data_IF_595632809755
#
_entry.id   IF_595632809755
#
_cell.length_a   1.000
_cell.length_b   1.000
_cell.length_c   1.000
_cell.angle_alpha   90.00
_cell.angle_beta   90.00
_cell.angle_gamma   90.00
#
_symmetry.space_group_name_H-M   'P 1'
#
loop_
_entity.id
_entity.type
_entity.pdbx_description
1 polymer ?
#
# COMPACT_ATOMS: atom_id res chain seq x y z
N UNK A 1 23.09 -60.63 -61.17
CA UNK A 1 24.21 -60.36 -61.83
C UNK A 1 23.75 -58.19 -61.67
N UNK A 2 25.57 -57.10 -61.00
CA UNK A 2 25.50 -56.26 -61.25
C UNK A 2 24.05 -55.10 -61.98
N UNK A 3 24.09 -54.10 -60.80
CA UNK A 3 24.79 -52.97 -60.86
C UNK A 3 23.85 -51.70 -62.08
N UNK A 4 23.70 -50.57 -61.48
CA UNK A 4 24.22 -49.08 -60.54
C UNK A 4 22.46 -47.70 -61.12
N UNK A 5 23.25 -46.66 -59.95
CA UNK A 5 23.06 -45.39 -60.21
C UNK A 5 21.28 -44.82 -59.61
N UNK A 6 21.58 -44.26 -58.49
CA UNK A 6 21.87 -42.99 -58.65
C UNK A 6 21.84 -42.22 -57.29
N UNK A 7 22.89 -41.21 -57.12
CA UNK A 7 23.60 -40.21 -56.07
C UNK A 7 23.26 -39.24 -56.73
N UNK A 8 22.37 -38.40 -55.62
CA UNK A 8 22.62 -37.00 -55.43
C UNK A 8 22.92 -36.34 -54.73
N UNK A 9 23.36 -35.72 -53.85
CA UNK A 9 23.63 -34.68 -52.97
C UNK A 9 23.50 -33.30 -52.90
N UNK A 10 23.26 -32.64 -51.77
CA UNK A 10 22.18 -30.72 -51.75
C UNK A 10 22.88 -30.33 -50.53
N UNK A 11 23.77 -30.07 -50.64
CA UNK A 11 24.39 -28.70 -49.48
C UNK A 11 24.82 -27.50 -49.93
N UNK A 12 23.55 -26.47 -49.39
CA UNK A 12 24.06 -25.17 -50.31
C UNK A 12 24.55 -23.88 -49.71
N UNK A 13 25.38 -23.17 -50.18
CA UNK A 13 26.47 -22.37 -49.41
C UNK A 13 25.60 -21.41 -48.61
N UNK A 14 26.76 -20.43 -47.72
CA UNK A 14 26.67 -19.62 -47.15
C UNK A 14 26.16 -17.92 -47.94
N UNK A 15 25.20 -17.02 -47.42
CA UNK A 15 26.36 -15.75 -46.63
C UNK A 15 25.71 -15.53 -45.30
N UNK A 16 26.00 -14.87 -44.20
CA UNK A 16 25.87 -12.93 -44.56
C UNK A 16 26.27 -12.55 -43.14
N UNK A 17 27.19 -11.59 -43.41
CA UNK A 17 28.06 -10.26 -41.98
C UNK A 17 26.74 -10.28 -41.09
N UNK A 18 27.67 -9.73 -40.05
CA UNK A 18 26.99 -9.57 -38.95
C UNK A 18 27.04 -7.99 -38.50
N UNK A 19 25.42 -7.52 -38.96
CA UNK A 19 25.46 -6.22 -39.19
C UNK A 19 25.84 -5.10 -37.72
N UNK A 20 26.00 -3.85 -37.85
CA UNK A 20 26.67 -2.74 -36.46
C UNK A 20 25.21 -2.43 -36.24
N UNK A 21 24.91 -2.92 -35.02
CA UNK A 21 23.76 -2.33 -34.34
C UNK A 21 24.15 -1.32 -33.39
N UNK A 22 23.87 -0.20 -33.56
CA UNK A 22 23.93 1.03 -32.75
C UNK A 22 22.94 0.82 -31.55
N UNK A 23 23.49 0.81 -30.26
CA UNK A 23 22.80 0.94 -29.10
C UNK A 23 22.65 2.54 -28.85
N UNK A 24 21.73 3.08 -28.94
CA UNK A 24 21.45 4.11 -28.76
C UNK A 24 21.18 4.63 -27.04
N UNK A 25 22.23 5.77 -27.08
CA UNK A 25 22.54 6.15 -25.57
C UNK A 25 20.92 6.83 -25.18
N UNK A 26 20.02 6.40 -24.34
CA UNK A 26 18.72 6.63 -23.54
C UNK A 26 19.21 7.83 -22.66
N UNK A 27 19.07 9.36 -22.73
CA UNK A 27 20.08 10.20 -21.80
C UNK A 27 18.22 10.43 -21.02
N UNK A 28 18.23 9.68 -20.27
CA UNK A 28 16.81 9.78 -18.86
C UNK A 28 17.38 11.67 -18.75
N UNK A 29 16.21 12.06 -19.02
CA UNK A 29 15.78 13.53 -18.36
C UNK A 29 15.05 13.43 -17.25
N UNK A 30 15.85 14.00 -15.95
CA UNK A 30 14.68 14.02 -15.10
C UNK A 30 14.16 15.21 -14.73
N UNK A 31 12.68 15.33 -15.16
CA UNK A 31 11.78 16.90 -15.05
C UNK A 31 11.53 16.91 -13.58
N UNK A 32 12.15 18.37 -13.02
CA UNK A 32 11.86 18.81 -11.87
C UNK A 32 11.10 19.86 -11.81
N UNK A 33 10.09 19.34 -11.37
CA UNK A 33 9.19 21.20 -11.49
C UNK A 33 9.16 22.05 -10.10
N UNK A 34 9.95 23.52 -10.60
CA UNK A 34 10.56 23.98 -9.20
C UNK A 34 8.96 25.32 -9.13
N UNK A 35 8.60 25.52 -8.21
CA UNK A 35 7.25 25.91 -7.93
C UNK A 35 7.88 27.34 -7.32
N UNK A 36 8.21 28.72 -7.35
CA UNK A 36 8.25 30.00 -6.82
C UNK A 36 7.12 30.50 -6.49
N UNK A 37 7.08 31.31 -5.19
CA UNK A 37 5.50 31.79 -4.55
C UNK A 37 6.24 32.81 -4.17
N UNK A 38 5.67 34.19 -5.02
CA UNK A 38 6.22 35.48 -5.34
C UNK A 38 5.12 36.17 -4.86
N UNK A 39 5.49 37.62 -3.99
CA UNK A 39 4.17 38.14 -3.27
C UNK A 39 3.92 39.54 -4.51
N UNK A 40 2.67 39.50 -4.50
CA UNK A 40 2.66 40.59 -5.60
C UNK A 40 2.56 42.05 -5.48
N UNK A 41 3.60 42.79 -5.76
CA UNK A 41 3.77 44.34 -5.14
C UNK A 41 2.86 44.66 -3.57
N UNK A 42 2.40 45.45 -3.69
CA UNK A 42 1.87 46.16 -2.00
C UNK A 42 0.88 45.59 -1.54
N UNK A 43 0.25 44.55 -2.48
CA UNK A 43 -0.61 43.41 -1.40
C UNK A 43 -0.64 41.90 -1.08
N UNK A 44 -1.69 41.63 -0.81
CA UNK A 44 -1.13 39.96 0.07
C UNK A 44 -1.54 39.29 -1.15
N UNK A 45 -1.39 39.24 -2.36
CA UNK A 45 -1.73 38.22 -3.12
C UNK A 45 -0.29 37.48 -3.22
N UNK A 46 -0.20 36.51 -3.72
CA UNK A 46 0.55 35.58 -3.89
C UNK A 46 0.65 35.08 -5.08
N UNK A 47 1.85 35.02 -6.24
CA UNK A 47 1.71 34.84 -7.41
C UNK A 47 2.80 33.40 -7.28
N UNK A 48 1.99 32.26 -8.02
CA UNK A 48 2.95 30.68 -8.29
C UNK A 48 3.57 30.78 -9.25
N UNK A 49 4.76 30.91 -9.86
CA UNK A 49 5.40 30.56 -10.95
C UNK A 49 6.11 29.39 -10.65
N UNK A 50 5.60 28.29 -11.69
CA UNK A 50 5.90 26.68 -11.90
C UNK A 50 6.80 26.91 -13.21
N UNK A 51 8.02 26.82 -12.92
CA UNK A 51 9.60 26.18 -14.28
C UNK A 51 9.61 25.23 -14.32
N UNK A 52 9.37 24.68 -15.44
CA UNK A 52 10.05 23.36 -15.88
C UNK A 52 11.31 23.39 -15.70
N UNK A 53 12.35 22.94 -15.19
CA UNK A 53 13.53 23.09 -15.50
C UNK A 53 14.11 21.40 -15.97
N UNK A 54 14.97 21.56 -17.27
CA UNK A 54 15.49 20.41 -17.59
C UNK A 54 16.98 20.38 -16.82
N UNK A 55 17.06 19.30 -15.83
CA UNK A 55 18.15 18.96 -15.45
C UNK A 55 19.34 18.33 -16.23
N UNK A 56 20.12 18.85 -17.11
CA UNK A 56 21.32 17.88 -17.72
C UNK A 56 22.40 17.62 -16.62
N UNK A 57 22.43 16.92 -16.17
CA UNK A 57 23.95 16.14 -15.60
C UNK A 57 25.24 16.34 -15.93
N UNK A 58 25.26 17.31 -16.07
CA UNK A 58 26.99 17.61 -16.59
C UNK A 58 27.86 16.47 -15.58
N UNK A 59 28.13 15.52 -15.69
CA UNK A 59 29.24 14.83 -15.50
C UNK A 59 30.50 15.98 -15.27
N UNK A 60 31.01 16.62 -13.93
CA UNK A 60 32.53 16.94 -13.87
C UNK A 60 33.40 16.72 -14.01
N UNK A 61 33.84 15.63 -14.99
CA UNK A 61 35.03 14.78 -15.56
C UNK A 61 36.40 15.87 -14.42
N UNK A 62 36.53 15.35 -13.26
CA UNK A 62 37.41 15.37 -12.98
C UNK A 62 38.83 14.57 -13.26
N UNK A 63 40.33 14.87 -13.40
CA UNK A 63 41.15 13.83 -14.40
C UNK A 63 40.94 12.96 -13.28
N UNK A 64 40.46 11.68 -13.65
CA UNK A 64 40.32 9.98 -13.65
C UNK A 64 42.18 9.76 -13.06
N UNK A 65 42.79 9.12 -11.94
CA UNK A 65 44.15 8.76 -12.33
C UNK A 65 43.45 6.72 -12.58
N UNK A 66 44.38 6.75 -13.27
CA UNK A 66 43.90 5.67 -14.69
C UNK A 66 44.25 3.96 -13.81
N UNK A 67 43.39 3.81 -12.56
CA UNK A 67 43.54 2.92 -11.47
C UNK A 67 42.65 2.73 -10.85
N UNK A 68 41.31 2.99 -10.93
CA UNK A 68 40.43 2.95 -9.86
C UNK A 68 39.30 1.99 -11.18
N UNK A 69 38.76 0.83 -10.65
CA UNK A 69 37.61 0.34 -11.75
C UNK A 69 36.32 0.84 -11.55
N UNK A 70 35.32 0.68 -12.07
CA UNK A 70 33.93 0.97 -12.22
C UNK A 70 33.37 0.63 -10.81
N UNK A 71 33.00 1.84 -9.89
CA UNK A 71 32.51 0.68 -9.41
C UNK A 71 30.84 0.80 -9.58
N UNK A 72 29.99 -0.45 -9.88
CA UNK A 72 28.66 -0.70 -10.46
C UNK A 72 27.71 -0.56 -9.50
N UNK A 73 26.74 0.33 -10.18
CA UNK A 73 25.50 0.82 -9.86
C UNK A 73 24.95 -0.22 -8.23
N UNK A 74 25.01 0.42 -7.10
CA UNK A 74 24.43 -0.43 -6.12
C UNK A 74 22.79 -0.34 -6.21
N UNK A 75 22.58 -1.65 -6.60
CA UNK A 75 20.98 -1.91 -7.01
C UNK A 75 19.91 -1.31 -5.58
N UNK A 76 18.90 -1.35 -6.13
CA UNK A 76 17.96 -0.12 -5.35
C UNK A 76 17.75 -1.47 -4.07
N UNK A 77 17.85 -0.80 -2.70
CA UNK A 77 17.38 -2.01 -1.52
C UNK A 77 16.17 -2.47 -1.21
N UNK A 78 15.96 -3.55 -2.18
CA UNK A 78 14.29 -3.74 -1.93
C UNK A 78 13.75 -3.77 0.13
N UNK A 79 12.98 -2.74 -0.04
CA UNK A 79 12.57 -2.65 1.47
C UNK A 79 11.36 -3.40 1.25
N UNK A 80 10.22 -4.41 0.69
CA UNK A 80 9.60 -5.17 1.68
C UNK A 80 9.71 -5.77 2.24
N UNK A 81 10.92 -6.53 2.42
CA UNK A 81 11.13 -7.31 3.97
C UNK A 81 10.58 -6.40 4.83
N UNK A 82 10.93 -5.49 4.77
CA UNK A 82 11.17 -4.71 6.27
C UNK A 82 9.68 -3.85 6.43
N UNK A 83 8.28 -3.61 5.17
CA UNK A 83 7.50 -2.97 5.26
C UNK A 83 6.27 -4.80 5.54
N UNK A 84 6.70 -5.80 4.98
CA UNK A 84 6.33 -6.97 5.42
C UNK A 84 6.21 -7.40 7.15
N UNK A 85 7.45 -6.77 7.57
CA UNK A 85 8.09 -7.28 8.89
C UNK A 85 6.81 -6.21 9.66
N UNK A 86 6.99 -5.14 9.45
CA UNK A 86 6.28 -4.03 10.07
C UNK A 86 4.40 -4.32 10.01
N UNK A 87 4.07 -4.83 8.65
CA UNK A 87 2.64 -5.37 9.04
C UNK A 87 2.49 -6.31 9.21
N UNK A 88 3.20 -7.41 9.38
CA UNK A 88 3.33 -8.79 10.56
C UNK A 88 2.91 -7.90 12.23
N UNK A 89 3.84 -7.61 12.49
CA UNK A 89 3.61 -6.66 13.69
C UNK A 89 2.32 -5.91 13.89
N UNK A 90 2.22 -5.20 13.31
CA UNK A 90 0.85 -4.29 13.22
C UNK A 90 -0.16 -5.34 13.20
N UNK A 91 -0.31 -6.47 12.55
CA UNK A 91 -1.15 -7.86 12.73
C UNK A 91 -1.14 -8.48 13.79
N UNK A 92 -0.47 -8.52 14.43
CA UNK A 92 -0.10 -9.16 15.94
C UNK A 92 -0.71 -8.23 16.85
N UNK A 93 -0.22 -6.95 17.24
CA UNK A 93 -1.40 -5.89 18.24
C UNK A 93 -2.26 -5.88 17.52
N UNK A 94 -3.44 -5.92 16.30
CA UNK A 94 -4.31 -6.10 16.09
C UNK A 94 -4.94 -7.46 16.98
N UNK A 95 -4.56 -8.29 16.48
CA UNK A 95 -4.99 -9.86 16.90
C UNK A 95 -4.75 -9.99 18.76
N UNK A 96 -3.92 -8.90 19.31
CA UNK A 96 -3.85 -8.78 20.82
C UNK A 96 -4.92 -8.05 21.25
N UNK A 97 -5.07 -6.92 20.27
CA UNK A 97 -6.42 -6.01 20.70
C UNK A 97 -7.71 -6.64 20.98
N UNK A 98 -7.85 -7.60 19.79
CA UNK A 98 -9.14 -8.39 19.38
C UNK A 98 -8.79 -9.77 20.83
N UNK A 99 -7.92 -9.64 21.76
CA UNK A 99 -7.88 -10.84 22.57
C UNK A 99 -7.57 -12.33 21.75
N UNK A 100 -6.95 -12.31 20.88
CA UNK A 100 -6.91 -13.07 19.73
C UNK A 100 -7.97 -13.95 19.03
N UNK A 101 -9.58 -13.65 19.79
CA UNK A 101 -10.66 -14.08 18.93
C UNK A 101 -10.97 -13.41 17.70
N UNK A 102 -11.94 -14.25 17.21
CA UNK A 102 -12.16 -13.69 15.49
C UNK A 102 -12.90 -12.11 15.72
N UNK A 103 -12.90 -11.63 14.83
CA UNK A 103 -13.58 -10.33 14.54
C UNK A 103 -15.17 -10.42 15.11
N UNK A 104 -16.24 -11.59 14.35
CA UNK A 104 -17.43 -11.40 15.30
C UNK A 104 -17.55 -11.60 16.39
N UNK A 105 -16.86 -12.65 17.11
CA UNK A 105 -16.85 -12.94 18.58
C UNK A 105 -16.35 -11.23 19.46
N UNK A 106 -15.51 -10.71 18.83
CA UNK A 106 -15.15 -9.43 19.22
C UNK A 106 -16.07 -8.47 19.33
N UNK A 107 -16.44 -8.52 18.20
CA UNK A 107 -17.81 -7.20 18.23
C UNK A 107 -19.08 -8.12 19.03
N UNK A 108 -19.57 -9.07 19.29
CA UNK A 108 -20.35 -9.67 19.97
C UNK A 108 -20.17 -9.28 21.32
N UNK A 109 -18.59 -9.31 22.02
CA UNK A 109 -18.08 -8.85 23.18
C UNK A 109 -18.53 -7.82 23.47
N UNK A 110 -18.39 -6.60 22.92
CA UNK A 110 -18.90 -5.06 22.68
C UNK A 110 -20.16 -5.43 22.90
N UNK A 111 -21.04 -5.72 22.03
CA UNK A 111 -22.73 -5.53 22.34
C UNK A 111 -22.83 -5.93 23.76
N UNK A 112 -22.54 -7.15 23.91
CA UNK A 112 -22.60 -7.66 25.55
C UNK A 112 -21.97 -6.62 26.65
N UNK A 113 -21.08 -5.87 26.57
CA UNK A 113 -20.73 -5.59 27.68
C UNK A 113 -21.73 -4.09 27.77
N UNK A 114 -21.79 -3.89 26.45
CA UNK A 114 -22.56 -2.38 26.40
C UNK A 114 -24.31 -2.52 27.19
N UNK A 115 -24.89 -3.69 26.85
CA UNK A 115 -26.23 -4.09 27.22
C UNK A 115 -26.39 -5.18 28.76
N UNK A 116 -25.02 -5.09 29.08
CA UNK A 116 -24.60 -5.76 30.36
C UNK A 116 -25.37 -4.80 31.57
N UNK A 117 -26.90 -5.47 32.27
CA UNK A 117 -27.26 -4.70 33.09
C UNK A 117 -26.71 -4.74 34.47
N UNK A 118 -25.78 -5.59 34.69
CA UNK A 118 -25.04 -5.90 36.37
C UNK A 118 -23.69 -4.99 35.83
N UNK A 119 -23.37 -4.07 35.26
CA UNK A 119 -22.23 -3.40 34.62
C UNK A 119 -22.26 -1.87 35.21
N UNK A 120 -21.23 -1.35 35.48
CA UNK A 120 -20.68 -0.04 35.94
C UNK A 120 -21.23 0.80 34.38
N UNK A 121 -20.89 -0.07 33.30
CA UNK A 121 -20.67 0.74 31.69
C UNK A 121 -21.70 0.76 31.18
N UNK A 122 -23.01 0.12 31.83
CA UNK A 122 -24.24 0.01 31.09
C UNK A 122 -24.30 1.27 30.28
N UNK A 123 -24.80 0.91 28.62
CA UNK A 123 -25.42 1.96 28.24
C UNK A 123 -24.14 3.16 27.42
N UNK A 124 -22.89 2.52 28.21
CA UNK A 124 -21.92 3.86 28.11
C UNK A 124 -21.53 3.78 26.66
N UNK A 125 -21.44 5.20 26.05
CA UNK A 125 -20.72 5.09 24.52
C UNK A 125 -19.06 5.02 24.60
N UNK A 126 -18.74 4.96 25.62
CA UNK A 126 -17.46 4.93 25.99
C UNK A 126 -16.84 3.22 25.42
N UNK A 127 -17.63 1.97 25.30
CA UNK A 127 -17.66 0.77 25.18
C UNK A 127 -17.24 0.61 23.71
N UNK A 128 -17.78 2.10 23.31
CA UNK A 128 -17.29 1.87 21.22
C UNK A 128 -16.00 2.76 21.02
N UNK A 129 -16.43 4.42 21.74
CA UNK A 129 -15.53 5.01 21.43
C UNK A 129 -13.55 4.64 21.99
N UNK A 130 -13.97 4.03 23.15
CA UNK A 130 -12.45 3.90 23.11
C UNK A 130 -11.73 3.13 22.09
N UNK A 131 -12.36 1.68 22.31
CA UNK A 131 -11.39 0.69 21.01
C UNK A 131 -11.58 1.50 19.62
N UNK A 132 -12.04 2.24 19.30
CA UNK A 132 -12.15 3.35 17.70
C UNK A 132 -10.72 3.65 17.63
N UNK A 133 -10.74 4.40 18.98
CA UNK A 133 -9.51 5.52 19.25
C UNK A 133 -8.26 4.63 18.61
N UNK A 134 -8.10 3.68 19.29
CA UNK A 134 -6.58 2.35 19.24
C UNK A 134 -6.70 1.85 17.99
N UNK A 135 -8.15 1.50 17.54
CA UNK A 135 -8.38 1.13 16.10
C UNK A 135 -7.85 1.78 15.04
N UNK A 136 -8.46 3.09 14.72
CA UNK A 136 -7.76 4.52 14.10
C UNK A 136 -6.16 4.61 14.21
N UNK A 137 -5.71 4.57 15.35
CA UNK A 137 -3.87 4.60 15.51
C UNK A 137 -3.28 3.07 14.88
N UNK A 138 -3.99 2.31 15.07
CA UNK A 138 -3.69 1.29 14.22
C UNK A 138 -3.76 0.74 12.42
N UNK A 139 -5.13 1.66 12.14
CA UNK A 139 -5.08 1.97 10.54
C UNK A 139 -4.36 2.85 9.96
N UNK A 140 -4.22 3.84 10.61
CA UNK A 140 -2.75 5.22 10.48
C UNK A 140 -1.94 4.39 10.19
N UNK A 141 -1.30 3.87 11.13
CA UNK A 141 -0.03 2.78 10.93
C UNK A 141 0.24 2.07 9.71
N UNK A 142 -0.74 1.42 9.80
CA UNK A 142 -1.37 0.51 8.56
C UNK A 142 -1.39 1.17 7.27
N UNK A 143 -1.71 2.25 6.96
CA UNK A 143 -1.76 3.38 5.84
C UNK A 143 -0.52 4.12 5.64
N UNK A 144 -0.10 4.29 6.57
CA UNK A 144 1.72 4.54 6.14
C UNK A 144 1.83 3.71 5.78
N UNK A 145 2.04 2.04 6.17
CA UNK A 145 3.05 1.19 5.24
C UNK A 145 2.52 0.87 3.86
N UNK A 146 1.26 0.62 3.44
CA UNK A 146 0.65 0.98 2.41
C UNK A 146 0.90 1.70 1.25
N UNK A 147 0.56 3.15 1.58
CA UNK A 147 1.70 3.83 0.99
C UNK A 147 2.78 4.50 0.54
N UNK A 148 3.54 4.12 1.80
CA UNK A 148 5.32 3.91 1.28
C UNK A 148 5.03 2.30 0.13
N UNK A 149 4.33 1.17 0.42
CA UNK A 149 4.72 0.21 -0.56
C UNK A 149 4.35 0.62 -1.99
N UNK A 150 3.52 1.39 -1.84
CA UNK A 150 3.01 2.23 -3.32
C UNK A 150 3.75 2.88 -3.70
N UNK A 151 4.41 3.81 -3.03
CA UNK A 151 5.52 4.30 -3.79
C UNK A 151 6.91 4.08 -4.26
N UNK A 152 7.34 3.03 -3.87
CA UNK A 152 7.97 2.03 -4.04
C UNK A 152 7.66 1.50 -5.26
N UNK A 153 6.82 0.42 -5.46
CA UNK A 153 6.73 -0.82 -6.49
C UNK A 153 5.26 -0.63 -7.30
N UNK A 154 4.05 0.81 -6.98
CA UNK A 154 2.92 0.81 -7.55
C UNK A 154 2.14 -0.04 -7.11
N UNK A 155 1.34 0.06 -7.80
CA UNK A 155 0.02 -1.30 -7.76
C UNK A 155 0.57 -2.59 -8.04
N UNK A 156 1.60 -3.12 -7.13
CA UNK A 156 1.55 -4.69 -7.28
C UNK A 156 1.11 -6.21 -6.61
N UNK A 157 1.44 -6.80 -7.02
CA UNK A 157 0.84 -8.15 -6.02
C UNK A 157 0.97 -8.08 -4.64
N UNK A 158 2.27 -7.48 -4.18
CA UNK A 158 3.19 -7.31 -3.19
C UNK A 158 2.16 -6.38 -2.20
N UNK A 159 1.74 -4.93 -2.77
CA UNK A 159 1.78 -4.23 -2.67
C UNK A 159 -0.41 -4.74 -2.05
N UNK A 160 -0.77 -5.52 -3.21
CA UNK A 160 -1.87 -5.85 -2.82
C UNK A 160 -2.08 -7.03 -1.77
N UNK A 161 -1.41 -7.47 -1.37
CA UNK A 161 -1.40 -8.40 -0.67
C UNK A 161 -1.18 -7.95 0.72
N UNK A 162 -0.16 -6.44 1.17
CA UNK A 162 -0.30 -5.71 2.03
C UNK A 162 -2.28 -4.63 2.42
N UNK A 163 -2.53 -4.93 1.62
CA UNK A 163 -3.85 -3.76 1.33
C UNK A 163 -4.77 -4.71 2.11
N UNK A 164 -4.84 -6.30 1.58
CA UNK A 164 -5.42 -7.25 1.94
C UNK A 164 -5.27 -7.38 3.47
N UNK A 165 -4.07 -7.15 3.75
CA UNK A 165 -4.18 -8.32 5.20
C UNK A 165 -4.42 -6.92 6.01
N UNK A 166 -4.48 -5.01 6.27
CA UNK A 166 -5.07 -4.39 6.24
C UNK A 166 -6.58 -4.72 6.83
N UNK A 167 -7.30 -5.64 5.95
CA UNK A 167 -8.62 -4.93 5.68
C UNK A 167 -9.19 -5.63 7.22
N UNK A 168 -8.74 -6.99 7.73
CA UNK A 168 -9.56 -7.20 9.23
C UNK A 168 -9.46 -5.69 9.71
N UNK A 169 -8.71 -4.83 9.98
CA UNK A 169 -8.81 -3.77 10.93
C UNK A 169 -9.95 -2.81 10.24
N UNK A 170 -9.59 -2.39 9.14
CA UNK A 170 -10.98 -1.53 8.57
C UNK A 170 -12.33 -2.46 8.44
N UNK A 171 -12.54 -3.74 8.77
CA UNK A 171 -13.65 -4.29 9.22
C UNK A 171 -14.26 -3.65 10.36
N UNK A 172 -13.34 -4.26 11.57
CA UNK A 172 -13.95 -4.09 13.07
C UNK A 172 -13.88 -2.52 12.98
N UNK A 173 -13.01 -1.78 12.52
CA UNK A 173 -13.68 -0.08 12.82
C UNK A 173 -15.37 -0.01 12.15
N UNK A 174 -15.35 -0.44 10.69
CA UNK A 174 -16.76 -0.41 10.24
C UNK A 174 -17.91 -0.81 10.82
N UNK A 175 -17.21 -1.54 11.51
CA UNK A 175 -18.55 -2.18 13.12
C UNK A 175 -18.79 -1.83 14.28
N UNK A 176 -17.75 -1.51 14.71
CA UNK A 176 -17.25 -0.82 15.62
C UNK A 176 -18.30 0.83 15.44
N UNK A 177 -17.96 1.46 14.18
CA UNK A 177 -18.54 2.46 14.16
C UNK A 177 -20.25 2.54 13.77
N UNK A 178 -20.41 1.78 13.80
CA UNK A 178 -22.04 1.35 13.35
C UNK A 178 -22.51 1.01 14.18
N UNK A 179 -22.24 0.34 15.42
CA UNK A 179 -22.86 0.36 17.07
C UNK A 179 -22.61 1.98 17.62
N UNK A 180 -21.64 2.62 17.11
CA UNK A 180 -21.61 3.90 17.88
C UNK A 180 -22.44 4.46 17.00
N UNK A 181 -22.85 4.89 15.95
CA UNK A 181 -23.82 5.28 15.17
C UNK A 181 -25.19 4.90 15.73
N UNK A 182 -25.37 3.53 15.99
CA UNK A 182 -26.82 3.09 16.48
C UNK A 182 -26.94 3.42 17.84
N UNK A 183 -26.38 3.64 18.87
CA UNK A 183 -25.85 4.27 20.25
C UNK A 183 -26.40 5.60 20.41
N UNK A 184 -26.27 6.89 19.37
CA UNK A 184 -26.21 8.18 19.64
C UNK A 184 -27.83 8.19 20.09
N UNK A 185 -28.58 7.63 19.86
CA UNK A 185 -30.18 8.01 20.38
C UNK A 185 -30.45 7.01 21.12
N UNK A 186 -29.44 6.78 21.87
CA UNK A 186 -29.53 6.03 23.35
C UNK A 186 -29.62 4.51 22.84
N UNK A 187 -29.72 3.33 23.85
CA UNK A 187 -29.86 1.47 23.94
C UNK A 187 -30.81 1.19 22.97
N UNK A 188 -32.26 1.76 23.36
CA UNK A 188 -33.03 1.59 22.59
C UNK A 188 -33.18 1.01 20.90
N UNK A 189 -32.09 2.12 20.71
CA UNK A 189 -32.09 2.21 18.77
C UNK A 189 -30.94 1.29 18.54
N UNK A 190 -29.84 1.26 19.19
CA UNK A 190 -29.13 0.01 18.85
C UNK A 190 -29.93 -1.40 18.80
N UNK A 191 -30.90 -1.82 20.40
CA UNK A 191 -31.24 -2.92 20.02
C UNK A 191 -32.55 -2.93 19.18
N UNK A 192 -33.20 -1.71 18.75
CA UNK A 192 -34.04 -2.18 17.82
C UNK A 192 -33.47 -2.76 16.51
N UNK A 193 -32.24 -1.91 15.89
CA UNK A 193 -31.36 -2.02 15.27
C UNK A 193 -30.83 -3.53 14.56
N UNK A 194 -30.27 -4.20 15.80
CA UNK A 194 -29.78 -5.50 16.08
C UNK A 194 -31.09 -6.35 15.71
N UNK A 195 -32.10 -6.44 16.42
CA UNK A 195 -33.02 -7.18 16.40
C UNK A 195 -33.65 -7.33 14.73
N UNK A 196 -33.58 -6.59 14.04
CA UNK A 196 -34.19 -5.93 12.56
C UNK A 196 -32.58 -6.55 11.84
N UNK A 197 -31.56 -7.16 12.17
CA UNK A 197 -30.56 -7.98 11.77
C UNK A 197 -29.50 -6.61 10.54
N UNK A 198 -29.73 -4.92 11.23
CA UNK A 198 -29.25 -4.41 10.19
C UNK A 198 -27.89 -3.45 10.37
N UNK A 199 -27.23 -4.23 11.75
CA UNK A 199 -25.69 -3.75 12.08
C UNK A 199 -25.26 -4.47 11.00
N UNK A 200 -23.85 -3.80 10.36
CA UNK A 200 -23.17 -4.07 9.91
C UNK A 200 -21.91 -5.48 9.61
N UNK A 201 -22.07 -5.49 11.04
CA UNK A 201 -21.69 -7.37 11.07
C UNK A 201 -22.76 -8.41 10.27
N UNK A 202 -23.64 -7.68 10.92
CA UNK A 202 -25.15 -8.73 10.62
C UNK A 202 -25.08 -9.32 9.17
N UNK A 203 -25.43 -8.22 8.47
CA UNK A 203 -25.12 -7.73 6.66
C UNK A 203 -23.81 -8.81 6.26
N UNK A 204 -22.60 -8.51 7.13
CA UNK A 204 -21.24 -8.94 6.33
C UNK A 204 -21.18 -10.72 6.82
N UNK A 205 -22.13 -11.18 7.83
CA UNK A 205 -21.84 -12.68 8.01
C UNK A 205 -23.05 -13.51 7.63
N UNK A 206 -24.27 -12.78 7.33
CA UNK A 206 -25.39 -13.50 6.68
C UNK A 206 -24.90 -13.58 5.14
N UNK A 207 -24.43 -13.46 4.68
CA UNK A 207 -24.16 -13.61 2.95
C UNK A 207 -23.26 -15.00 2.45
#
# INVERSE_FOLDING_TARGET
MKETGTKSDSSAKLPTTPELRKTHSSKELAVVNVKRITRVGKTNALEIQTRRKYLTYQVRTLPLSNNAAPVPPIPPTDIFPKLSAEARALQDKFNSFIQGTSIGQYAESLLRAYFKSNSKCQGQISIFVDPLQDLYELQDAYTTIQDQSLEVEGLSVRHNSLVQAGGPINKVIKWVEDFWHCTIDGPGSLLCTYNVKRLAWQRDTIS
#
